data_IF_347960446063
#
_entry.id   IF_347960446063
#
_cell.length_a   1.000
_cell.length_b   1.000
_cell.length_c   1.000
_cell.angle_alpha   90.00
_cell.angle_beta   90.00
_cell.angle_gamma   90.00
#
_symmetry.space_group_name_H-M   'P 1'
#
loop_
_entity.id
_entity.type
_entity.pdbx_description
1 polymer ?
#
# COMPACT_ATOMS: atom_id res chain seq x y z
N UNK A 1 -23.86 4.85 0.08
CA UNK A 1 -24.34 3.35 0.17
C UNK A 1 -22.75 3.29 0.57
N UNK A 2 -22.58 3.11 1.83
CA UNK A 2 -21.44 3.48 2.63
C UNK A 2 -21.03 1.88 2.69
N UNK A 3 -20.83 1.43 1.95
CA UNK A 3 -20.08 -0.17 1.32
C UNK A 3 -18.84 -0.40 1.97
N UNK A 4 -18.82 -0.68 3.40
CA UNK A 4 -16.97 -1.15 4.16
C UNK A 4 -16.56 -1.89 3.70
N UNK A 5 -15.22 -1.41 3.25
CA UNK A 5 -14.20 -2.06 2.05
C UNK A 5 -13.21 -2.14 2.82
N UNK A 6 -12.83 -3.75 3.07
CA UNK A 6 -11.51 -3.83 3.91
C UNK A 6 -10.06 -3.56 2.47
N UNK A 7 -9.13 -2.95 2.64
CA UNK A 7 -8.11 -2.89 1.70
C UNK A 7 -6.75 -3.37 2.78
N UNK A 8 -6.09 -3.92 1.13
CA UNK A 8 -4.66 -4.41 2.15
C UNK A 8 -3.66 -3.93 0.97
N UNK A 9 -2.39 -4.03 1.66
CA UNK A 9 -1.54 -3.51 0.51
C UNK A 9 0.08 -4.74 0.67
N UNK A 10 0.69 -4.98 -0.34
CA UNK A 10 1.79 -5.83 -0.15
C UNK A 10 2.54 -5.16 -1.18
N UNK A 11 3.65 -5.22 -0.75
CA UNK A 11 5.20 -5.24 -0.95
C UNK A 11 6.31 -5.60 -0.73
N UNK A 12 6.38 -5.90 -2.28
CA UNK A 12 7.26 -7.16 -2.81
C UNK A 12 8.74 -6.52 -2.55
N UNK A 13 9.76 -7.08 -1.65
CA UNK A 13 10.84 -6.81 -1.15
C UNK A 13 12.03 -7.14 -2.59
N UNK A 14 11.84 -7.96 -3.56
CA UNK A 14 12.58 -8.38 -4.32
C UNK A 14 12.81 -7.09 -5.40
N UNK A 15 11.44 -6.53 -5.60
CA UNK A 15 11.31 -5.44 -7.00
C UNK A 15 11.13 -4.04 -6.00
N UNK A 16 11.20 -3.74 -5.08
CA UNK A 16 11.03 -2.52 -4.52
C UNK A 16 12.52 -2.09 -4.36
N UNK A 17 12.58 -0.64 -5.23
CA UNK A 17 14.01 0.07 -4.85
C UNK A 17 14.00 1.26 -4.16
N UNK A 18 13.37 1.33 -3.51
CA UNK A 18 13.24 2.41 -2.03
C UNK A 18 13.04 3.83 -3.30
N UNK A 19 12.18 4.24 -4.32
CA UNK A 19 12.09 5.07 -5.02
C UNK A 19 11.05 6.15 -3.84
N UNK A 20 9.63 6.12 -3.22
CA UNK A 20 9.09 6.10 -2.67
C UNK A 20 8.18 7.30 -3.17
N UNK A 21 7.90 6.81 -4.78
CA UNK A 21 6.18 7.51 -5.09
C UNK A 21 5.68 7.14 -4.93
N UNK A 22 5.39 5.79 -4.38
CA UNK A 22 4.12 5.23 -3.81
C UNK A 22 3.72 6.29 -2.44
N UNK A 23 5.08 6.62 -1.65
CA UNK A 23 4.51 7.64 -0.13
C UNK A 23 3.94 9.05 -0.76
N UNK A 24 4.86 9.40 -1.53
CA UNK A 24 4.57 10.63 -2.03
C UNK A 24 2.96 10.91 -2.50
N UNK A 25 2.50 9.64 -4.23
CA UNK A 25 1.44 10.02 -4.02
C UNK A 25 0.43 9.40 -3.31
N UNK A 26 0.79 8.47 -2.42
CA UNK A 26 -0.87 8.18 -1.82
C UNK A 26 -2.07 9.82 -1.37
N UNK A 27 -3.19 9.74 -1.68
CA UNK A 27 -3.70 10.63 -1.50
C UNK A 27 -4.05 10.57 0.27
N UNK A 28 -4.34 9.24 0.66
CA UNK A 28 -4.41 8.80 2.25
C UNK A 28 -2.80 9.49 2.90
N UNK A 29 -2.43 9.05 2.65
CA UNK A 29 -0.77 9.15 3.89
C UNK A 29 -0.72 7.77 4.17
N UNK A 30 -0.87 6.88 3.98
CA UNK A 30 -0.61 5.32 4.72
C UNK A 30 0.21 4.91 4.53
N UNK A 31 1.23 5.16 3.72
CA UNK A 31 2.54 4.51 3.56
C UNK A 31 4.37 5.73 3.77
N UNK A 32 4.63 4.90 4.50
CA UNK A 32 5.70 5.62 5.31
C UNK A 32 7.41 5.07 5.07
N UNK A 33 8.54 5.92 4.97
CA UNK A 33 9.71 5.37 5.06
C UNK A 33 10.09 4.50 6.30
N UNK A 34 10.60 3.63 5.68
CA UNK A 34 11.08 2.62 6.75
C UNK A 34 12.48 2.63 7.07
N UNK A 35 13.12 2.38 7.93
CA UNK A 35 14.56 1.87 8.32
C UNK A 35 14.40 0.36 7.91
N UNK A 36 13.58 -0.25 7.45
CA UNK A 36 13.77 -1.52 7.20
C UNK A 36 14.09 -1.81 6.02
N UNK A 37 15.55 -2.22 5.44
CA UNK A 37 16.25 -2.23 4.34
C UNK A 37 15.53 -3.52 3.39
N UNK A 38 15.34 -3.03 1.77
CA UNK A 38 15.16 -4.66 1.08
C UNK A 38 15.86 -4.95 0.82
N UNK A 39 16.02 -6.51 -0.04
CA UNK A 39 16.97 -7.06 -0.52
C UNK A 39 18.35 -6.51 -1.42
N UNK A 40 17.71 -5.30 -1.82
CA UNK A 40 19.08 -4.68 -2.50
C UNK A 40 19.54 -4.00 -1.41
N UNK A 41 19.14 -3.47 -0.19
CA UNK A 41 19.80 -2.60 0.55
C UNK A 41 19.43 -1.31 0.34
N UNK A 42 18.15 -0.84 -0.47
CA UNK A 42 17.45 0.34 -0.21
C UNK A 42 16.12 0.43 1.17
N UNK A 43 16.29 1.82 1.53
CA UNK A 43 14.84 1.70 2.80
C UNK A 43 13.67 1.64 2.04
N UNK A 44 12.71 0.66 2.47
CA UNK A 44 11.60 0.19 1.66
C UNK A 44 10.46 1.13 2.84
N UNK A 45 9.46 1.46 1.84
CA UNK A 45 8.22 1.90 2.31
C UNK A 45 7.34 0.82 2.98
N UNK A 46 6.72 1.15 4.18
CA UNK A 46 5.95 0.51 5.38
C UNK A 46 4.75 1.18 5.17
N UNK A 47 3.82 -0.03 4.89
CA UNK A 47 2.09 0.54 5.27
C UNK A 47 1.91 1.04 7.08
N UNK A 48 2.40 2.07 7.29
CA UNK A 48 2.16 2.95 8.48
C UNK A 48 0.27 3.11 8.97
N UNK A 49 -0.69 3.38 7.98
CA UNK A 49 -2.05 3.90 8.00
C UNK A 49 -2.97 3.39 7.26
N UNK A 50 -3.48 1.68 7.76
CA UNK A 50 -3.87 0.77 6.51
C UNK A 50 -5.54 1.55 6.50
N UNK A 51 -5.95 1.37 7.91
CA UNK A 51 -7.18 2.14 8.36
C UNK A 51 -7.78 3.45 7.15
N UNK A 52 -6.72 3.85 7.18
CA UNK A 52 -6.74 5.40 6.06
C UNK A 52 -7.50 4.62 4.92
N UNK A 53 -6.88 3.47 4.15
CA UNK A 53 -6.89 3.08 2.54
C UNK A 53 -7.88 2.75 2.78
N UNK A 54 -8.37 3.89 1.22
CA UNK A 54 -9.53 3.44 0.79
C UNK A 54 -9.83 2.08 -0.67
N UNK A 55 -8.57 1.52 -0.60
CA UNK A 55 -8.03 0.88 -1.70
C UNK A 55 -7.95 1.67 -3.24
N UNK A 56 -7.43 3.17 -3.45
CA UNK A 56 -7.50 2.90 -4.58
C UNK A 56 -6.28 2.96 -5.49
N UNK A 57 -6.06 1.82 -5.36
CA UNK A 57 -4.67 1.42 -6.31
C UNK A 57 -3.27 2.82 -6.93
N UNK A 58 -3.60 3.93 -6.17
CA UNK A 58 -2.76 4.94 -6.58
C UNK A 58 -1.02 4.51 -6.83
N UNK A 59 -1.03 4.04 -5.57
CA UNK A 59 0.41 3.29 -5.27
C UNK A 59 0.90 2.60 -5.92
N UNK A 60 0.13 1.35 -6.39
CA UNK A 60 0.36 0.63 -7.23
C UNK A 60 0.67 1.03 -8.66
N UNK A 61 -0.27 1.75 -9.55
CA UNK A 61 -0.45 2.61 -10.61
C UNK A 61 0.90 3.13 -10.51
N UNK A 62 2.02 4.13 -9.68
CA UNK A 62 2.35 4.43 -9.41
C UNK A 62 3.86 4.03 -9.23
N UNK A 63 3.97 2.91 -8.89
CA UNK A 63 5.12 1.86 -9.05
C UNK A 63 5.67 1.49 -10.23
N UNK A 64 6.76 1.87 -10.39
CA UNK A 64 7.77 1.86 -11.94
C UNK A 64 7.96 0.04 -11.90
N UNK A 65 8.21 -0.42 -10.68
CA UNK A 65 8.99 -1.76 -10.67
C UNK A 65 7.90 -2.73 -10.42
N UNK A 66 6.58 -2.76 -10.45
CA UNK A 66 5.50 -3.17 -10.11
C UNK A 66 5.59 -4.06 -8.64
N UNK A 67 6.13 -3.52 -7.53
CA UNK A 67 6.51 -3.49 -6.34
C UNK A 67 5.43 -3.89 -5.20
N UNK A 68 4.46 -3.35 -5.86
CA UNK A 68 3.15 -2.84 -4.51
C UNK A 68 1.70 -3.38 -5.15
N UNK A 69 1.09 -4.46 -4.50
CA UNK A 69 -0.43 -4.45 -4.86
C UNK A 69 -1.70 -4.57 -4.00
N UNK A 70 -2.59 -3.92 -4.68
CA UNK A 70 -3.74 -3.25 -3.22
C UNK A 70 -5.04 -4.45 -3.44
N UNK A 71 -5.12 -4.85 -2.63
CA UNK A 71 -6.35 -5.76 -2.40
C UNK A 71 -7.42 -4.93 -1.58
N UNK A 72 -8.75 -5.08 -2.73
CA UNK A 72 -9.52 -4.32 -2.07
C UNK A 72 -11.08 -5.66 -1.84
N UNK A 73 -11.60 -6.00 -0.88
CA UNK A 73 -12.15 -6.86 -0.77
C UNK A 73 -13.65 -5.99 0.22
N UNK A 74 -14.95 -6.46 -0.38
CA UNK A 74 -16.16 -5.88 -0.08
C UNK A 74 -16.59 -6.74 1.61
N UNK A 75 -16.00 -6.19 2.81
CA UNK A 75 -16.92 -6.76 3.89
C UNK A 75 -18.29 -6.83 3.47
N UNK A 76 -19.03 -8.38 3.55
CA UNK A 76 -20.45 -8.55 3.69
C UNK A 76 -20.63 -7.87 5.24
N UNK A 77 -21.69 -7.20 5.19
CA UNK A 77 -21.60 -6.90 7.11
C UNK A 77 -22.12 -8.27 7.34
N UNK A 78 -21.67 -8.84 8.60
CA UNK A 78 -22.18 -9.41 9.63
C UNK A 78 -23.57 -9.94 9.59
N UNK A 79 -24.24 -10.59 9.11
CA UNK A 79 -25.78 -10.86 9.58
C UNK A 79 -25.52 -10.99 11.36
N UNK A 80 -26.17 -9.74 12.02
CA UNK A 80 -26.57 -10.33 13.15
C UNK A 80 -28.58 -10.73 13.27
#
# INVERSE_FOLDING_TARGET
RDEIFMAKIYINDNYCKGCNLCIHFCPKNVLETSTKLSKRGVPMPVVAHIENCNGCGVCELFCPDFAIVVEKEAKEAAKK
#
